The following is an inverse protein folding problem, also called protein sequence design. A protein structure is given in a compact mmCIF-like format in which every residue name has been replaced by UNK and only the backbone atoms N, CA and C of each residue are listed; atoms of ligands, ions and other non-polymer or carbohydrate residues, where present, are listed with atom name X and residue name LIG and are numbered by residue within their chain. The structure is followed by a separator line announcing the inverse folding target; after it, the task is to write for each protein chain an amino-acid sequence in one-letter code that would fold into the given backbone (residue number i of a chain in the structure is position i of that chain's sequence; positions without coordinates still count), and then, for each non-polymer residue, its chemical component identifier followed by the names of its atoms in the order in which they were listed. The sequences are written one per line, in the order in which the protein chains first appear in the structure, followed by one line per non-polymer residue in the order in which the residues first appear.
data_IF_912859047568
#
_entry.id   IF_912859047568
#
_cell.length_a   1.000
_cell.length_b   1.000
_cell.length_c   1.000
_cell.angle_alpha   90.00
_cell.angle_beta   90.00
_cell.angle_gamma   90.00
#
_symmetry.space_group_name_H-M   'P 1'
#
loop_
_entity.id
_entity.type
_entity.pdbx_description
1 polymer ?
#
# COMPACT_ATOMS: atom_id res chain seq x y z
N UNK A 1 8.12 1.80 13.28
CA UNK A 1 9.51 1.30 12.86
C UNK A 1 10.26 1.85 11.31
N UNK A 2 10.14 0.73 10.31
CA UNK A 2 10.98 1.05 9.47
C UNK A 2 11.15 2.49 8.72
N UNK A 3 9.67 2.63 8.41
CA UNK A 3 9.06 3.95 7.91
C UNK A 3 9.22 5.37 8.84
N UNK A 4 9.15 5.17 10.65
CA UNK A 4 9.40 6.26 11.07
C UNK A 4 10.91 6.29 11.49
N UNK A 5 11.72 5.48 11.04
CA UNK A 5 13.07 5.60 11.26
C UNK A 5 13.47 6.03 9.90
N UNK A 6 12.53 6.60 8.71
CA UNK A 6 12.82 7.06 7.41
C UNK A 6 13.78 6.10 6.73
N UNK A 7 14.04 4.73 6.94
CA UNK A 7 14.53 3.82 5.79
C UNK A 7 13.92 3.17 5.17
N UNK A 8 12.49 3.00 4.75
CA UNK A 8 12.03 3.07 3.83
C UNK A 8 10.81 3.96 3.16
N UNK A 9 9.81 3.99 1.94
CA UNK A 9 8.90 4.85 1.87
C UNK A 9 9.09 6.23 1.93
N UNK A 10 10.30 6.74 1.66
CA UNK A 10 10.36 8.49 1.88
C UNK A 10 9.87 9.23 1.17
N UNK A 11 8.95 10.06 1.51
CA UNK A 11 7.68 10.73 1.01
C UNK A 11 6.59 10.31 0.93
N UNK A 12 5.96 9.00 1.04
CA UNK A 12 5.12 8.19 0.83
C UNK A 12 3.99 8.93 1.93
N UNK A 13 2.92 8.80 1.68
CA UNK A 13 1.71 8.81 2.37
C UNK A 13 0.94 7.25 2.48
N UNK A 14 0.71 7.12 3.88
CA UNK A 14 -0.81 6.21 3.90
C UNK A 14 -1.57 6.21 4.91
N UNK A 15 -2.65 6.09 5.06
CA UNK A 15 -3.92 5.89 5.94
C UNK A 15 -3.87 5.33 6.97
N UNK A 16 -4.11 6.00 7.68
CA UNK A 16 -4.41 5.28 9.33
C UNK A 16 -5.15 4.18 8.68
N UNK A 17 -4.65 2.81 9.63
CA UNK A 17 -5.15 1.23 9.42
C UNK A 17 -6.00 1.67 10.60
N UNK A 18 -7.28 0.99 10.53
CA UNK A 18 -8.81 0.80 11.27
C UNK A 18 -9.16 -0.49 11.65
N UNK A 19 -8.47 -1.11 9.96
CA UNK A 19 -8.91 -2.66 9.99
C UNK A 19 -8.18 -4.01 10.62
N UNK A 20 -8.26 -4.71 10.23
CA UNK A 20 -7.90 -5.95 11.62
C UNK A 20 -6.70 -6.34 10.36
N UNK A 21 -5.48 -7.07 10.82
CA UNK A 21 -4.76 -7.97 10.28
C UNK A 21 -5.27 -8.85 8.64
N UNK A 22 -4.55 -8.35 8.19
CA UNK A 22 -5.47 -9.29 6.51
C UNK A 22 -4.49 -10.43 5.95
N UNK A 23 -3.37 -10.98 6.96
CA UNK A 23 -2.69 -11.90 6.51
C UNK A 23 -2.12 -12.55 8.22
N UNK A 24 -2.28 -13.89 8.11
CA UNK A 24 -3.11 -15.47 7.49
C UNK A 24 -4.00 -15.54 7.98
N UNK A 25 -4.94 -15.66 7.32
CA UNK A 25 -6.50 -16.48 7.60
C UNK A 25 -5.87 -18.21 7.45
N UNK A 26 -6.73 -18.76 8.25
CA UNK A 26 -7.42 -19.98 7.26
C UNK A 26 -8.08 -20.03 6.49
N UNK A 27 -8.24 -21.30 5.79
CA UNK A 27 -8.67 -21.78 4.57
C UNK A 27 -10.40 -21.04 4.70
N UNK A 28 -11.60 -20.69 4.30
CA UNK A 28 -12.35 -20.20 4.06
C UNK A 28 -13.02 -20.13 5.26
N UNK A 29 -12.31 -19.59 6.26
CA UNK A 29 -12.21 -18.74 7.61
C UNK A 29 -11.93 -17.44 8.40
N UNK A 30 -12.62 -16.94 8.98
CA UNK A 30 -11.77 -15.54 9.94
C UNK A 30 -11.40 -16.01 10.78
N UNK A 31 -10.89 -17.06 11.37
CA UNK A 31 -9.59 -17.49 12.08
C UNK A 31 -8.45 -17.12 11.41
N UNK A 32 -7.35 -16.87 11.83
CA UNK A 32 -5.91 -16.70 11.94
C UNK A 32 -5.33 -18.21 11.75
N UNK A 33 -3.94 -18.50 10.97
CA UNK A 33 -3.77 -20.08 10.73
C UNK A 33 -3.12 -19.89 12.28
N UNK A 34 -2.36 -18.67 12.63
CA UNK A 34 -1.73 -19.44 13.91
C UNK A 34 -2.66 -19.33 15.30
N UNK A 35 -3.61 -19.85 15.62
CA UNK A 35 -4.73 -19.87 16.66
C UNK A 35 -5.20 -21.47 16.56
N UNK A 36 -4.63 -22.19 15.41
CA UNK A 36 -5.56 -23.75 16.02
C UNK A 36 -4.51 -24.63 15.62
N UNK A 37 -2.84 -24.42 15.58
CA UNK A 37 -2.26 -25.07 15.14
C UNK A 37 -0.71 -25.61 16.42
N UNK A 38 -1.07 -26.47 16.97
CA UNK A 38 0.15 -26.96 18.10
C UNK A 38 1.32 -27.17 17.90
N UNK A 39 1.71 -27.06 16.51
CA UNK A 39 2.95 -26.94 16.33
C UNK A 39 3.61 -25.51 16.18
N UNK A 40 4.60 -25.19 16.85
CA UNK A 40 5.08 -23.70 16.52
C UNK A 40 5.64 -23.53 14.72
N UNK A 41 6.29 -24.13 14.50
CA UNK A 41 7.15 -24.23 13.01
C UNK A 41 5.70 -23.73 11.67
N UNK A 42 4.49 -23.48 12.08
CA UNK A 42 3.28 -23.13 11.08
C UNK A 42 3.11 -21.60 11.13
N UNK A 43 3.26 -21.32 12.84
CA UNK A 43 2.69 -20.02 13.55
C UNK A 43 2.97 -18.96 12.44
N UNK A 44 1.79 -18.58 11.72
CA UNK A 44 2.30 -16.60 11.08
C UNK A 44 1.66 -16.28 12.08
N UNK A 45 1.99 -14.93 12.25
CA UNK A 45 1.75 -13.76 13.33
C UNK A 45 1.12 -13.30 12.36
N UNK A 46 -0.52 -12.65 12.37
CA UNK A 46 -1.54 -11.48 11.96
C UNK A 46 -0.64 -10.63 11.22
N UNK A 47 -0.82 -10.18 10.10
CA UNK A 47 0.25 -8.95 10.04
C UNK A 47 -0.80 -8.31 8.63
N UNK A 48 -0.53 -7.13 8.39
CA UNK A 48 -0.93 -6.09 7.46
C UNK A 48 0.24 -5.99 6.72
N UNK A 49 0.38 -7.18 5.42
CA UNK A 49 0.98 -7.36 4.18
C UNK A 49 0.62 -6.67 3.40
N UNK A 50 -0.84 -6.30 3.40
CA UNK A 50 -1.12 -5.81 1.74
C UNK A 50 -1.82 -4.24 2.13
N UNK A 51 -0.46 -3.45 1.33
CA UNK A 51 -0.51 -2.29 1.90
C UNK A 51 -1.19 -1.05 0.07
N UNK A 52 -1.88 -0.28 0.85
CA UNK A 52 -1.40 1.18 -0.08
C UNK A 52 -1.40 2.81 0.12
N UNK A 53 -0.06 2.89 -0.58
CA UNK A 53 0.61 4.02 -0.15
C UNK A 53 0.77 4.85 -1.46
N UNK A 54 0.53 6.85 -1.45
CA UNK A 54 0.61 7.36 -1.89
C UNK A 54 1.65 8.55 -2.08
N UNK A 55 2.00 9.44 -3.04
CA UNK A 55 3.07 10.11 -2.73
C UNK A 55 2.71 11.37 -3.76
N UNK A 56 3.23 12.43 -3.38
CA UNK A 56 2.47 13.81 -4.09
C UNK A 56 1.30 14.35 -3.35
N UNK A 57 1.40 15.68 -4.17
CA UNK A 57 0.34 17.04 -3.64
C UNK A 57 -0.86 16.57 -4.80
N UNK A 58 -2.23 17.50 -4.05
CA UNK A 58 -3.60 17.27 -4.64
C UNK A 58 -4.24 15.61 -4.53
N UNK A 59 -3.76 14.83 -3.54
CA UNK A 59 -3.94 13.48 -3.22
C UNK A 59 -5.14 13.42 -1.67
N UNK A 60 -6.26 13.25 -1.87
CA UNK A 60 -6.84 13.14 -0.57
C UNK A 60 -7.46 11.61 -0.39
N UNK A 61 -6.67 11.05 0.38
CA UNK A 61 -8.02 9.65 0.60
C UNK A 61 -9.45 10.00 1.23
N UNK A 62 -10.01 8.71 0.78
CA UNK A 62 -11.57 9.19 1.07
C UNK A 62 -12.00 7.69 2.10
N UNK A 63 -11.36 6.92 1.75
CA UNK A 63 -11.36 5.42 2.33
C UNK A 63 -10.05 4.52 2.49
N UNK A 64 -9.78 3.51 3.10
CA UNK A 64 -9.00 2.67 3.47
C UNK A 64 -9.61 1.22 4.27
N UNK A 65 -10.07 0.48 3.72
CA UNK A 65 -10.73 -0.76 4.10
C UNK A 65 -10.09 -1.98 3.52
N UNK A 66 -10.40 -3.09 4.19
CA UNK A 66 -10.08 -4.52 4.04
C UNK A 66 -11.83 -4.72 3.90
N UNK A 67 -11.79 -5.86 2.97
CA UNK A 67 -13.00 -6.45 1.88
C UNK A 67 -13.05 -7.82 3.15
N UNK A 68 -14.04 -9.07 2.86
CA UNK A 68 -14.39 -10.03 3.50
C UNK A 68 -14.77 -11.19 3.13
N UNK A 69 -13.76 -11.08 1.52
CA UNK A 69 -13.64 -12.19 0.82
C UNK A 69 -12.18 -13.25 1.55
N UNK A 70 -13.02 -14.48 1.38
CA UNK A 70 -12.21 -15.86 2.12
C UNK A 70 -11.62 -16.59 1.09
N UNK A 71 -11.24 -15.99 -0.17
CA UNK A 71 -10.95 -17.05 -1.14
C UNK A 71 -9.39 -17.28 -1.38
N UNK A 72 -8.75 -16.42 -0.41
CA UNK A 72 -7.35 -16.38 0.20
C UNK A 72 -6.99 -16.49 1.45
N UNK A 73 -5.69 -16.95 1.68
CA UNK A 73 -5.46 -16.65 2.97
C UNK A 73 -5.02 -15.01 3.57
N UNK A 74 -5.46 -14.17 2.34
CA UNK A 74 -5.58 -12.69 2.69
C UNK A 74 -6.58 -12.21 2.14
N UNK A 75 -7.16 -11.81 3.42
CA UNK A 75 -8.57 -10.18 2.84
C UNK A 75 -7.57 -9.17 2.21
N UNK A 76 -8.81 -8.64 0.78
CA UNK A 76 -8.58 -7.78 -0.32
C UNK A 76 -8.17 -6.53 0.79
N UNK A 77 -8.03 -5.47 0.28
CA UNK A 77 -7.66 -4.04 0.93
C UNK A 77 -7.72 -2.98 -0.58
N UNK A 78 -8.52 -2.06 -0.07
CA UNK A 78 -9.25 -1.16 -1.07
C UNK A 78 -8.96 -0.07 -0.40
N UNK A 79 -8.44 1.05 -1.11
CA UNK A 79 -7.99 2.70 -0.79
C UNK A 79 -9.33 3.53 -2.20
N UNK A 80 -9.53 4.32 -1.61
CA UNK A 80 -10.51 5.56 -2.59
C UNK A 80 -9.86 6.72 -2.48
N UNK A 81 -9.85 7.23 -3.30
CA UNK A 81 -9.01 8.54 -3.35
C UNK A 81 -9.40 9.73 -4.42
N UNK A 82 -9.63 11.05 -4.15
CA UNK A 82 -9.50 12.21 -4.62
C UNK A 82 -8.29 12.37 -5.24
N UNK A 83 -8.20 12.73 -6.56
CA UNK A 83 -7.10 13.16 -7.16
C UNK A 83 -6.86 14.79 -7.61
N UNK A 84 -6.61 15.86 -7.50
CA UNK A 84 -5.98 16.80 -8.29
C UNK A 84 -5.32 16.81 -9.68
N UNK A 85 -6.54 17.30 -10.50
CA UNK A 85 -6.03 17.22 -12.03
C UNK A 85 -5.95 18.50 -12.88
N UNK A 86 -4.57 18.77 -12.81
CA UNK A 86 -4.33 19.67 -14.15
C UNK A 86 -4.40 19.46 -15.46
N UNK A 87 -5.57 20.35 -16.06
CA UNK A 87 -5.21 20.41 -17.58
C UNK A 87 -4.42 21.33 -17.79
N UNK A 88 -3.55 21.26 -18.45
CA UNK A 88 -2.47 22.21 -19.36
C UNK A 88 -2.98 22.52 -20.62
N UNK A 89 -3.17 24.26 -20.61
CA UNK A 89 -4.12 24.78 -22.00
C UNK A 89 -2.39 24.86 -23.04
N UNK A 90 -2.50 23.76 -24.26
CA UNK A 90 -1.65 23.57 -24.80
C UNK A 90 -1.62 25.18 -25.49
N UNK A 91 -2.02 25.89 -25.48
CA UNK A 91 -2.12 27.54 -25.79
C UNK A 91 -1.05 28.46 -25.09
N UNK A 92 -0.29 27.92 -24.16
CA UNK A 92 0.32 29.25 -23.54
C UNK A 92 2.27 28.46 -23.67
N UNK A 93 2.12 26.85 -24.49
CA UNK A 93 3.79 26.28 -24.46
C UNK A 93 4.56 27.27 -25.09
N UNK A 94 4.63 28.35 -24.85
CA UNK A 94 6.01 29.15 -25.12
C UNK A 94 6.78 29.91 -24.48
N UNK A 95 7.54 29.07 -23.68
CA UNK A 95 8.29 29.60 -22.72
C UNK A 95 8.88 29.70 -21.47
N UNK A 96 7.78 28.02 -20.80
CA UNK A 96 7.72 27.35 -19.64
C UNK A 96 7.90 25.95 -20.08
N UNK A 97 9.23 25.76 -19.02
CA UNK A 97 9.70 23.73 -19.03
C UNK A 97 8.16 23.18 -18.33
N UNK A 98 7.99 21.81 -18.76
CA UNK A 98 6.37 21.58 -18.48
C UNK A 98 7.58 20.81 -16.96
N UNK A 99 6.46 20.91 -16.11
CA UNK A 99 6.57 20.16 -14.65
C UNK A 99 5.85 18.85 -15.08
N UNK A 100 6.75 17.87 -15.07
CA UNK A 100 6.64 16.83 -15.52
C UNK A 100 5.64 15.71 -14.86
N UNK A 101 4.33 16.02 -15.01
CA UNK A 101 3.22 14.97 -14.30
C UNK A 101 3.12 13.41 -14.88
N UNK A 102 4.47 12.84 -14.73
CA UNK A 102 4.85 11.50 -15.04
C UNK A 102 3.85 10.46 -14.03
N UNK A 103 2.68 10.14 -14.13
CA UNK A 103 2.11 8.93 -13.38
C UNK A 103 3.06 7.53 -13.83
N UNK A 104 4.31 7.89 -12.70
CA UNK A 104 5.54 6.97 -13.11
C UNK A 104 5.06 5.91 -12.15
N UNK A 105 4.40 4.94 -12.69
CA UNK A 105 4.68 3.56 -11.69
C UNK A 105 6.48 3.57 -11.89
N UNK A 106 6.93 4.11 -11.16
CA UNK A 106 8.42 4.40 -10.94
C UNK A 106 9.02 3.58 -9.93
N UNK A 107 9.25 2.22 -10.47
CA UNK A 107 9.68 0.97 -9.40
C UNK A 107 11.31 1.44 -9.26
N UNK A 108 10.90 2.21 -8.03
CA UNK A 108 12.31 2.55 -7.22
C UNK A 108 12.56 1.27 -6.34
N UNK A 109 12.43 -0.06 -6.90
CA UNK A 109 13.53 -0.77 -6.15
C UNK A 109 14.80 -0.39 -5.93
N UNK A 110 15.37 -0.55 -5.06
CA UNK A 110 16.70 -0.12 -4.42
C UNK A 110 17.67 -1.32 -4.95
N UNK A 111 18.60 -1.11 -6.22
CA UNK A 111 19.39 -1.75 -6.94
C UNK A 111 20.21 -2.78 -6.22
N UNK A 112 20.39 -2.50 -4.52
CA UNK A 112 21.17 -3.32 -3.77
C UNK A 112 19.80 -3.95 -2.61
N UNK A 113 19.63 -4.91 -2.97
CA UNK A 113 19.31 -6.28 -1.94
C UNK A 113 19.62 -7.30 -2.70
N UNK A 114 21.29 -7.23 -2.43
CA UNK A 114 22.15 -8.69 -2.14
C UNK A 114 21.45 -9.58 -1.47
N UNK A 115 19.88 -10.32 -1.56
CA UNK A 115 19.20 -11.49 -0.71
C UNK A 115 20.76 -12.69 -0.87
N UNK A 116 21.37 -12.53 0.31
CA UNK A 116 21.92 -14.18 1.08
C UNK A 116 20.60 -14.89 1.10
#
# INVERSE_FOLDING_TARGET
IEREAGRVFKGWKEGKIYFAPTYKYSNNSDTYAGEIVTSKKKRRTPAWCDRILWHGDGIVQLSYIRGESKFSDHRPVCAAFIVEVGVGDDRLKQGLSTPNMKVGAEERLSSRASYF
#
